data_IF_394522200644
#
_entry.id   IF_394522200644
#
_cell.length_a   1.000
_cell.length_b   1.000
_cell.length_c   1.000
_cell.angle_alpha   90.00
_cell.angle_beta   90.00
_cell.angle_gamma   90.00
#
_symmetry.space_group_name_H-M   'P 1'
#
loop_
_entity.id
_entity.type
_entity.pdbx_description
1 polymer ?
#
# COMPACT_ATOMS: atom_id res chain seq x y z
N UNK A 1 -1.70 -7.10 10.99
CA UNK A 1 -2.97 -6.67 10.47
C UNK A 1 -3.93 -7.51 8.94
N UNK A 2 -4.89 -7.32 8.81
CA UNK A 2 -5.58 -7.80 7.75
C UNK A 2 -5.53 -6.54 6.62
N UNK A 3 -6.09 -7.26 5.25
CA UNK A 3 -5.76 -6.28 4.02
C UNK A 3 -6.76 -4.93 4.34
N UNK A 4 -7.84 -4.82 4.77
CA UNK A 4 -8.63 -3.82 4.92
C UNK A 4 -8.33 -2.98 6.06
N UNK A 5 -6.96 -3.46 7.28
CA UNK A 5 -6.94 -2.35 7.82
C UNK A 5 -5.65 -1.63 7.19
N UNK A 6 -4.79 -2.32 6.56
CA UNK A 6 -3.62 -1.71 5.89
C UNK A 6 -4.28 -0.72 4.88
N UNK A 7 -5.41 -0.94 4.20
CA UNK A 7 -5.86 -0.32 3.34
C UNK A 7 -6.04 0.89 3.76
N UNK A 8 -7.32 0.80 5.13
CA UNK A 8 -7.77 2.59 5.57
C UNK A 8 -6.26 3.01 6.52
N UNK A 9 -5.46 2.27 6.74
CA UNK A 9 -4.21 2.45 7.28
C UNK A 9 -3.35 3.74 6.69
N UNK A 10 -3.32 3.42 5.27
CA UNK A 10 -2.26 3.95 4.07
C UNK A 10 -3.50 5.19 3.32
N UNK A 11 -4.47 4.66 3.20
CA UNK A 11 -5.45 5.75 2.38
C UNK A 11 -5.67 6.84 3.55
N UNK A 12 -6.09 6.84 4.84
CA UNK A 12 -6.51 7.56 5.46
C UNK A 12 -5.08 8.49 6.01
N UNK A 13 -3.91 8.36 5.77
CA UNK A 13 -2.58 8.91 6.08
C UNK A 13 -2.30 9.52 4.22
N UNK A 14 -2.57 9.17 3.36
CA UNK A 14 -2.30 10.16 2.27
C UNK A 14 -3.54 10.87 2.29
N UNK A 15 -4.85 10.83 2.66
CA UNK A 15 -5.73 11.74 2.71
C UNK A 15 -5.87 12.63 3.63
N UNK A 16 -5.16 12.60 4.48
CA UNK A 16 -4.83 13.65 5.30
C UNK A 16 -3.45 14.85 4.97
N UNK A 17 -2.29 14.44 4.25
CA UNK A 17 -1.25 14.96 4.20
C UNK A 17 -1.86 15.66 2.60
N UNK A 18 -2.18 14.82 1.51
CA UNK A 18 -2.68 15.41 0.59
C UNK A 18 -4.21 16.04 -0.17
N UNK A 19 -4.59 17.00 -0.38
CA UNK A 19 -5.68 17.42 -1.05
C UNK A 19 -5.81 17.41 -2.45
N UNK A 20 -6.85 16.64 -3.37
CA UNK A 20 -7.12 17.22 -4.57
C UNK A 20 -6.56 16.11 -5.37
N UNK A 21 -6.01 15.23 -4.55
CA UNK A 21 -5.90 13.67 -5.67
C UNK A 21 -6.79 12.92 -5.68
N UNK A 22 -7.04 11.72 -6.39
CA UNK A 22 -7.80 10.82 -6.83
C UNK A 22 -6.89 9.55 -6.85
N UNK A 23 -8.23 8.45 -5.88
CA UNK A 23 -7.62 7.23 -5.83
C UNK A 23 -8.61 6.42 -6.42
N UNK A 24 -7.74 5.18 -7.33
CA UNK A 24 -8.60 4.05 -7.77
C UNK A 24 -8.60 3.16 -6.74
N UNK A 25 -9.42 1.97 -6.23
CA UNK A 25 -9.16 0.70 -5.82
C UNK A 25 -9.53 -0.29 -6.91
N UNK A 26 -9.02 -1.48 -7.02
CA UNK A 26 -8.77 -2.39 -7.61
C UNK A 26 -8.58 -3.84 -7.12
N UNK A 27 -9.30 -4.93 -7.14
CA UNK A 27 -9.27 -5.83 -6.77
C UNK A 27 -8.47 -7.13 -7.68
N UNK A 28 -7.56 -8.23 -7.77
CA UNK A 28 -7.31 -8.87 -8.94
C UNK A 28 -6.91 -10.26 -8.57
N UNK A 29 -6.94 -11.02 -9.31
CA UNK A 29 -6.68 -12.50 -8.79
C UNK A 29 -5.70 -12.57 -9.74
N UNK A 30 -4.56 -13.20 -9.10
CA UNK A 30 -3.45 -13.61 -9.42
C UNK A 30 -3.39 -15.13 -10.06
N UNK A 31 -3.02 -15.48 -11.07
CA UNK A 31 -3.09 -16.95 -11.36
C UNK A 31 -1.99 -17.60 -11.11
N UNK A 32 -2.18 -19.13 -10.48
CA UNK A 32 -1.30 -20.55 -9.92
C UNK A 32 0.49 -20.18 -9.97
N UNK A 33 0.51 -19.12 -11.22
CA UNK A 33 2.29 -18.44 -11.63
C UNK A 33 2.32 -17.92 -10.78
N UNK A 34 1.03 -16.52 -10.51
CA UNK A 34 1.19 -15.27 -9.85
C UNK A 34 2.40 -14.16 -11.04
N UNK A 35 1.93 -13.13 -10.11
CA UNK A 35 3.22 -11.75 -11.01
C UNK A 35 4.57 -12.60 -9.87
N UNK A 36 4.65 -14.03 -10.29
CA UNK A 36 6.17 -14.27 -9.24
C UNK A 36 5.66 -14.25 -7.74
N UNK A 37 5.58 -13.23 -7.47
CA UNK A 37 5.08 -12.91 -5.71
C UNK A 37 4.10 -12.96 -5.04
N UNK A 38 2.89 -12.50 -5.21
CA UNK A 38 2.09 -12.94 -4.65
C UNK A 38 1.08 -13.94 -5.75
N UNK A 39 0.62 -14.32 -4.81
CA UNK A 39 -0.94 -15.34 -4.69
C UNK A 39 -2.24 -14.93 -4.16
N UNK A 40 -2.94 -15.55 -5.03
CA UNK A 40 -4.57 -15.25 -4.90
C UNK A 40 -5.04 -13.89 -5.31
N UNK A 41 -5.51 -13.56 -4.32
CA UNK A 41 -6.49 -12.17 -4.16
C UNK A 41 -5.74 -10.95 -3.95
N UNK A 42 -5.46 -10.43 -4.77
CA UNK A 42 -5.02 -8.90 -4.39
C UNK A 42 -5.07 -7.71 -4.25
N UNK A 43 -5.24 -6.55 -3.86
CA UNK A 43 -6.16 -5.44 -3.31
C UNK A 43 -5.19 -4.64 -3.81
N UNK A 44 -5.59 -3.41 -5.13
CA UNK A 44 -4.75 -2.61 -5.36
C UNK A 44 -5.37 -1.16 -5.10
N UNK A 45 -4.59 -0.34 -5.05
CA UNK A 45 -4.93 1.31 -4.68
C UNK A 45 -3.95 1.80 -5.86
N UNK A 46 -4.78 3.08 -6.72
CA UNK A 46 -3.86 4.25 -7.32
C UNK A 46 -3.96 5.02 -6.74
N UNK A 47 -3.23 6.08 -6.48
CA UNK A 47 -3.41 7.48 -6.06
C UNK A 47 -2.54 8.62 -7.49
N UNK A 48 -3.45 9.25 -7.81
CA UNK A 48 -3.01 10.25 -8.56
C UNK A 48 -3.59 11.96 -8.34
N UNK A 49 -2.68 12.65 -8.88
CA UNK A 49 -2.86 13.72 -8.92
C UNK A 49 -2.09 14.58 -7.74
N UNK A 50 -1.52 14.09 -7.19
CA UNK A 50 -0.57 14.59 -5.83
C UNK A 50 0.61 15.10 -7.16
N UNK A 51 0.76 16.54 -6.76
CA UNK A 51 2.03 17.18 -6.95
C UNK A 51 2.80 16.98 -7.43
N UNK A 52 3.82 16.19 -6.48
CA UNK A 52 5.21 16.02 -6.10
C UNK A 52 5.57 14.70 -6.53
N UNK A 53 4.10 13.68 -6.73
CA UNK A 53 4.05 12.03 -6.63
C UNK A 53 3.25 11.92 -7.82
N UNK A 54 3.68 11.90 -8.86
CA UNK A 54 2.99 11.69 -9.89
C UNK A 54 1.80 10.73 -9.83
N UNK A 55 2.20 9.44 -9.42
CA UNK A 55 1.30 8.29 -9.59
C UNK A 55 2.37 7.76 -8.35
N UNK A 56 0.95 7.13 -7.43
CA UNK A 56 1.71 6.08 -6.06
C UNK A 56 0.72 5.25 -6.17
N UNK A 57 1.09 3.39 -6.45
CA UNK A 57 0.52 2.18 -6.08
C UNK A 57 0.50 1.79 -4.78
N UNK A 58 -0.62 1.39 -4.47
CA UNK A 58 -0.41 0.12 -3.37
C UNK A 58 -0.96 -0.72 -3.85
N UNK A 59 0.18 -2.12 -3.22
CA UNK A 59 -0.80 -3.60 -3.23
C UNK A 59 -0.38 -4.30 -2.42
N UNK A 60 -1.60 -4.62 -1.93
CA UNK A 60 -1.85 -6.13 -0.70
C UNK A 60 -2.06 -7.16 -0.92
N UNK A 61 -1.25 -8.42 -0.66
CA UNK A 61 -1.55 -9.57 -0.83
C UNK A 61 -1.07 -10.40 -0.04
N UNK A 62 -0.81 -11.73 -0.42
CA UNK A 62 -0.56 -12.94 0.58
C UNK A 62 0.69 -13.43 -0.89
N UNK A 63 2.06 -13.52 -0.07
CA UNK A 63 2.79 -14.47 -1.11
C UNK A 63 2.68 -16.30 -1.46
N UNK A 64 3.52 -16.84 -1.90
CA UNK A 64 3.06 -18.47 -2.23
C UNK A 64 3.95 -19.04 -0.95
N UNK A 65 4.56 -17.99 -0.13
CA UNK A 65 4.93 -18.73 0.94
C UNK A 65 3.99 -18.13 2.45
N UNK A 66 2.64 -18.18 2.06
CA UNK A 66 1.91 -17.29 2.96
C UNK A 66 2.37 -16.07 3.91
N UNK A 67 3.31 -15.26 3.30
CA UNK A 67 3.53 -14.34 3.77
C UNK A 67 2.75 -13.27 3.49
N UNK A 68 2.03 -12.19 4.29
CA UNK A 68 1.52 -11.36 4.23
C UNK A 68 2.41 -10.33 3.44
N UNK A 69 2.31 -9.28 2.29
CA UNK A 69 3.45 -8.84 1.81
C UNK A 69 2.22 -7.20 1.06
N UNK A 70 2.86 -6.01 1.55
CA UNK A 70 2.30 -4.55 1.38
C UNK A 70 3.69 -3.83 0.58
N UNK A 71 3.19 -3.42 -0.98
CA UNK A 71 4.26 -2.76 -1.77
C UNK A 71 3.05 -0.97 -1.55
N UNK A 72 4.40 -0.29 -1.27
CA UNK A 72 3.94 0.93 -1.46
C UNK A 72 4.84 1.82 -2.55
N UNK A 73 4.09 2.58 -3.59
CA UNK A 73 5.60 3.22 -4.72
C UNK A 73 6.76 1.85 -4.78
N UNK A 74 7.47 2.43 -4.73
CA UNK A 74 8.67 1.62 -4.97
C UNK A 74 8.93 0.42 -3.54
N UNK A 75 8.73 1.02 -2.44
CA UNK A 75 8.95 -0.03 -1.18
C UNK A 75 7.89 -1.18 -0.85
N UNK A 76 8.19 -1.89 0.00
CA UNK A 76 7.85 -2.81 0.34
C UNK A 76 8.22 -3.74 1.55
N UNK A 77 7.28 -4.06 2.09
CA UNK A 77 7.27 -4.46 3.38
C UNK A 77 6.72 -6.18 3.78
N UNK A 78 7.08 -7.31 4.66
CA UNK A 78 6.78 -8.69 4.89
C UNK A 78 6.47 -8.41 6.10
N UNK A 79 4.77 -9.42 5.86
CA UNK A 79 4.28 -8.59 7.47
C UNK A 79 3.86 -7.56 8.08
N UNK A 80 3.59 -6.91 7.54
CA UNK A 80 3.32 -5.32 7.92
C UNK A 80 2.91 -5.07 9.50
N UNK A 81 3.76 -4.12 10.44
CA UNK A 81 2.92 -3.81 11.89
C UNK A 81 2.80 -2.37 11.16
N UNK A 82 2.13 -1.30 12.31
CA UNK A 82 1.72 0.25 11.91
C UNK A 82 3.03 0.95 11.52
N UNK A 83 3.83 0.54 12.64
CA UNK A 83 5.55 1.03 12.58
C UNK A 83 6.45 0.86 11.05
N UNK A 84 5.87 -0.50 10.54
CA UNK A 84 6.16 -0.64 9.34
C UNK A 84 5.74 0.09 8.20
N UNK A 85 4.29 0.62 8.31
CA UNK A 85 3.09 1.17 7.36
C UNK A 85 3.91 2.36 7.28
N UNK A 86 3.99 3.21 8.83
CA UNK A 86 4.81 4.65 8.92
C UNK A 86 5.79 4.60 8.12
N UNK A 87 6.67 4.20 8.29
CA UNK A 87 8.31 3.74 7.62
C UNK A 87 8.13 4.08 5.71
N UNK A 88 6.85 3.14 5.71
CA UNK A 88 6.81 3.52 3.74
C UNK A 88 6.35 4.58 3.41
N UNK A 89 5.21 4.90 4.52
CA UNK A 89 4.51 6.40 4.43
C UNK A 89 5.66 7.45 4.27
N UNK A 90 6.22 7.43 5.13
CA UNK A 90 7.49 8.29 5.24
C UNK A 90 8.80 8.55 3.73
N UNK A 91 8.84 6.67 3.32
CA UNK A 91 9.99 6.78 2.16
C UNK A 91 9.39 7.23 1.32
N UNK A 92 7.97 7.00 0.87
CA UNK A 92 7.42 6.91 -0.62
C UNK A 92 7.21 8.73 -0.99
N UNK A 93 6.59 8.85 0.48
CA UNK A 93 5.27 10.17 1.07
C UNK A 93 6.31 10.96 1.35
N UNK A 94 6.97 11.11 2.20
CA UNK A 94 7.63 12.00 3.09
C UNK A 94 6.86 12.63 4.31
N UNK A 95 5.38 11.62 4.61
CA UNK A 95 4.71 11.93 5.68
C UNK A 95 5.48 11.35 7.05
N UNK A 96 5.17 11.78 7.54
CA UNK A 96 5.56 11.50 9.34
C UNK A 96 4.46 11.81 10.27
N UNK A 97 3.97 10.48 10.43
CA UNK A 97 3.33 10.47 11.57
C UNK A 97 4.05 10.47 13.31
N UNK A 98 3.63 11.96 13.29
CA UNK A 98 4.43 12.07 15.14
C UNK A 98 3.58 10.97 15.88
N UNK A 99 4.55 10.37 16.34
CA UNK A 99 4.36 9.67 18.01
C UNK A 99 3.83 10.60 18.72
N UNK A 100 2.59 11.16 19.32
CA UNK A 100 1.79 11.78 19.97
C UNK A 100 1.41 11.18 21.38
#
# INVERSE_FOLDING_TARGET
MTTEEIQHYIHAAVQSEFDGFTAESMEMMTSEGGDGRFLGKVHAMRYLGIAEYPEIYLAIGTTKLGVQIVRFGMSECLNPQESDLDFLLQKELSIIKDDD
#
